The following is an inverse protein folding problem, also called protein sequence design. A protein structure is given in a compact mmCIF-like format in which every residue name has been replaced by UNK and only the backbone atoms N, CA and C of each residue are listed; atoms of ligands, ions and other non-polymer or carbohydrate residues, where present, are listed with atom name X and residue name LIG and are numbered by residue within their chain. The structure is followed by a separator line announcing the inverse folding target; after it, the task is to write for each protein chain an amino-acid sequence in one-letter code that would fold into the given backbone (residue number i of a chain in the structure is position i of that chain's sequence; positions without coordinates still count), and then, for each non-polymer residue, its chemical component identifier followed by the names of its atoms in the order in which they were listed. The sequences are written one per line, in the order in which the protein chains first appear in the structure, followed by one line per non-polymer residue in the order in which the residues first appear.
data_IF_052374511923
#
_entry.id   IF_052374511923
#
_cell.length_a   1.000
_cell.length_b   1.000
_cell.length_c   1.000
_cell.angle_alpha   90.00
_cell.angle_beta   90.00
_cell.angle_gamma   90.00
#
_symmetry.space_group_name_H-M   'P 1'
#
loop_
_entity.id
_entity.type
_entity.pdbx_description
1 polymer ?
#
# COMPACT_ATOMS: atom_id res chain seq x y z
N UNK A 1 -10.71 -0.46 -9.25
CA UNK A 1 -11.82 0.07 -7.95
C UNK A 1 -11.37 1.63 -7.20
N UNK A 2 -9.88 1.66 -7.55
CA UNK A 2 -9.65 2.94 -6.99
C UNK A 2 -9.72 4.17 -7.72
N UNK A 3 -9.81 4.47 -9.02
CA UNK A 3 -10.11 5.12 -9.74
C UNK A 3 -11.95 5.26 -9.25
N UNK A 4 -12.69 4.56 -8.98
CA UNK A 4 -13.89 4.58 -9.15
C UNK A 4 -14.00 4.98 -7.25
N UNK A 5 -13.40 5.07 -6.56
CA UNK A 5 -13.31 5.54 -5.41
C UNK A 5 -12.95 6.60 -5.28
N UNK A 6 -11.77 7.05 -6.40
CA UNK A 6 -11.62 8.41 -6.30
C UNK A 6 -12.77 9.64 -7.16
N UNK A 7 -13.28 8.84 -8.35
CA UNK A 7 -14.50 9.48 -8.86
C UNK A 7 -15.65 9.78 -7.74
N UNK A 8 -16.00 8.81 -7.10
CA UNK A 8 -17.24 8.79 -5.62
C UNK A 8 -17.04 10.00 -4.84
N UNK A 9 -15.80 10.30 -4.30
CA UNK A 9 -15.01 11.35 -3.58
C UNK A 9 -14.97 12.29 -4.24
N UNK A 10 -14.84 12.85 -5.19
CA UNK A 10 -14.81 14.23 -6.20
C UNK A 10 -16.24 14.27 -6.41
N UNK A 11 -17.11 13.20 -6.38
CA UNK A 11 -18.58 13.37 -6.98
C UNK A 11 -19.60 13.91 -5.95
N UNK A 12 -18.94 13.55 -4.14
CA UNK A 12 -19.31 13.48 -3.13
C UNK A 12 -20.61 12.04 -3.14
N UNK A 13 -20.59 11.66 -3.77
CA UNK A 13 -21.00 9.79 -3.58
C UNK A 13 -20.54 8.74 -2.57
N UNK A 14 -19.91 9.79 -1.48
CA UNK A 14 -19.64 9.34 -0.01
C UNK A 14 -20.27 9.32 1.09
N UNK A 15 -19.41 8.29 1.63
CA UNK A 15 -19.99 8.57 3.08
C UNK A 15 -19.39 10.11 3.47
N UNK A 16 -19.47 10.97 4.69
CA UNK A 16 -19.12 11.97 5.35
C UNK A 16 -17.40 11.70 5.73
N UNK A 17 -17.18 10.81 6.62
CA UNK A 17 -16.17 9.88 6.86
C UNK A 17 -15.12 10.11 6.09
N UNK A 18 -15.22 9.76 4.86
CA UNK A 18 -14.51 9.87 3.67
C UNK A 18 -14.29 10.75 2.36
N UNK A 19 -15.17 11.89 2.77
CA UNK A 19 -15.77 12.92 1.54
C UNK A 19 -14.43 13.76 1.57
N UNK A 20 -13.52 14.24 2.21
CA UNK A 20 -12.15 14.83 2.18
C UNK A 20 -10.64 13.98 2.16
N UNK A 21 -10.93 12.67 1.78
CA UNK A 21 -10.17 12.07 1.27
C UNK A 21 -9.72 12.09 -0.23
N UNK A 22 -8.01 11.63 -0.13
CA UNK A 22 -7.85 11.46 -1.56
C UNK A 22 -6.52 10.70 -1.63
N UNK A 23 -7.24 9.95 -2.55
CA UNK A 23 -6.65 8.47 -3.40
C UNK A 23 -5.33 8.70 -3.90
N UNK A 24 -4.17 8.31 -3.42
CA UNK A 24 -2.72 8.20 -4.03
C UNK A 24 -2.71 6.46 -4.61
N UNK A 25 -2.88 6.87 -5.91
CA UNK A 25 -2.10 5.44 -6.46
C UNK A 25 -0.50 5.49 -6.75
N UNK A 26 0.52 3.84 -6.03
CA UNK A 26 1.58 3.85 -5.99
C UNK A 26 1.99 3.23 -7.51
N UNK A 27 2.94 3.71 -7.92
CA UNK A 27 3.70 3.70 -9.35
C UNK A 27 4.83 2.69 -8.76
N UNK A 28 4.68 1.22 -8.62
CA UNK A 28 5.57 0.52 -8.52
C UNK A 28 6.93 0.10 -10.44
N UNK A 29 6.23 0.67 -10.70
CA UNK A 29 7.61 1.33 -12.19
C UNK A 29 8.35 1.94 -11.24
N UNK A 30 7.89 3.64 -11.45
CA UNK A 30 8.31 4.83 -10.75
C UNK A 30 9.28 4.80 -9.89
N UNK A 31 8.99 3.72 -8.74
CA UNK A 31 10.10 2.91 -7.66
C UNK A 31 10.66 2.73 -7.77
N UNK A 32 10.67 1.34 -9.18
CA UNK A 32 11.71 0.36 -9.19
C UNK A 32 12.88 1.18 -10.23
N UNK A 33 12.59 1.77 -11.52
CA UNK A 33 13.02 3.01 -12.39
C UNK A 33 14.07 3.34 -11.71
N UNK A 34 15.10 3.17 -12.03
CA UNK A 34 17.11 3.50 -11.74
C UNK A 34 17.41 3.45 -10.19
N UNK A 35 16.49 2.21 -10.03
CA UNK A 35 16.98 1.47 -8.61
C UNK A 35 18.06 0.39 -8.86
N UNK A 36 19.29 0.49 -8.51
CA UNK A 36 20.20 -0.52 -9.15
C UNK A 36 20.31 -1.41 -7.34
N UNK A 37 20.54 -1.33 -6.39
CA UNK A 37 20.36 -1.68 -5.20
C UNK A 37 19.38 -1.94 -4.29
N UNK A 38 18.65 -2.95 -3.79
CA UNK A 38 17.70 -2.88 -2.96
C UNK A 38 17.66 -1.91 -2.27
N UNK A 39 18.31 -1.09 -1.38
CA UNK A 39 18.23 -0.39 -0.66
C UNK A 39 17.67 1.08 -0.74
N UNK A 40 18.19 1.29 -2.34
CA UNK A 40 17.59 2.56 -2.96
C UNK A 40 15.94 2.33 -3.23
N UNK A 41 15.44 1.56 -3.31
CA UNK A 41 13.85 1.12 -3.13
C UNK A 41 13.44 1.45 -1.39
N UNK A 42 13.88 0.89 -0.64
CA UNK A 42 13.48 1.04 0.69
C UNK A 42 13.98 2.58 1.46
N UNK A 43 14.66 3.10 0.70
CA UNK A 43 14.63 4.32 0.72
C UNK A 43 13.83 5.55 0.15
N UNK A 44 13.70 4.88 -1.44
CA UNK A 44 12.64 6.15 -1.91
C UNK A 44 11.38 5.45 -1.27
N UNK A 45 10.68 4.39 -0.86
CA UNK A 45 9.71 3.96 0.08
C UNK A 45 9.47 4.58 0.74
N UNK A 46 10.58 4.49 1.59
CA UNK A 46 10.34 5.31 2.91
C UNK A 46 10.24 6.75 2.98
N UNK A 47 10.77 7.27 1.95
CA UNK A 47 10.25 8.59 1.48
C UNK A 47 8.56 8.85 1.19
N UNK A 48 8.37 8.19 0.10
CA UNK A 48 7.27 8.37 -0.41
C UNK A 48 6.05 8.38 1.06
N UNK A 49 6.25 6.92 2.02
CA UNK A 49 5.71 7.07 3.19
C UNK A 49 5.80 8.39 4.31
N UNK A 50 6.73 9.16 4.07
CA UNK A 50 6.94 9.89 4.91
C UNK A 50 5.82 11.04 4.40
N UNK A 51 6.06 11.07 2.74
CA UNK A 51 5.05 12.55 2.31
C UNK A 51 3.75 12.20 2.53
N UNK A 52 3.21 10.76 2.22
CA UNK A 52 1.90 10.48 3.10
C UNK A 52 1.73 10.74 3.96
N UNK A 53 2.14 10.43 4.90
CA UNK A 53 2.22 11.08 6.39
C UNK A 53 2.12 12.22 6.63
N UNK A 54 2.25 13.51 6.01
CA UNK A 54 2.27 14.86 6.32
C UNK A 54 1.28 15.63 5.44
N UNK A 55 0.39 14.37 4.63
CA UNK A 55 -0.78 14.67 4.03
C UNK A 55 -2.30 14.32 4.65
N UNK A 56 -2.66 15.25 5.48
CA UNK A 56 -3.63 14.82 5.79
C UNK A 56 -4.99 14.33 4.89
N UNK A 57 -5.86 13.33 5.63
CA UNK A 57 -6.47 12.40 4.48
C UNK A 57 -6.01 11.83 2.99
N UNK A 58 -4.76 11.58 3.47
CA UNK A 58 -4.45 10.33 2.17
C UNK A 58 -4.31 9.18 2.67
N UNK A 59 -4.92 8.16 1.23
CA UNK A 59 -5.21 7.17 0.99
C UNK A 59 -4.71 6.47 0.40
N UNK A 60 -3.55 5.80 0.65
CA UNK A 60 -2.50 4.92 -0.08
C UNK A 60 -3.06 3.91 -0.98
N UNK A 61 -3.39 3.70 -2.24
CA UNK A 61 -3.85 2.71 -3.18
C UNK A 61 -2.50 2.16 -4.23
N UNK A 62 -2.34 0.53 -3.56
CA UNK A 62 -1.75 -0.48 -3.62
C UNK A 62 -2.15 -1.22 -4.82
N UNK A 63 -2.15 -1.27 -6.21
CA UNK A 63 -2.19 -2.58 -6.96
C UNK A 63 -1.20 -3.72 -6.78
N UNK A 64 -1.94 -4.68 -6.93
CA UNK A 64 -1.13 -6.17 -6.42
C UNK A 64 -0.28 -6.10 -5.38
N UNK A 65 -0.99 -5.97 -4.08
CA UNK A 65 -0.47 -5.50 -2.72
C UNK A 65 0.50 -5.95 -2.16
N UNK A 66 -0.05 -7.43 -2.95
CA UNK A 66 0.78 -8.88 -2.00
C UNK A 66 2.24 -8.90 -3.02
N UNK A 67 2.87 -8.07 -3.39
CA UNK A 67 4.19 -7.88 -4.60
C UNK A 67 4.94 -7.12 -3.49
N UNK A 68 4.61 -6.08 -2.42
CA UNK A 68 5.11 -5.25 -1.87
C UNK A 68 5.39 -6.46 -0.54
N UNK A 69 4.53 -7.06 -0.24
CA UNK A 69 4.30 -8.28 1.28
C UNK A 69 4.83 -9.27 0.93
N UNK A 70 5.39 -9.62 -0.14
CA UNK A 70 5.19 -11.34 -0.39
C UNK A 70 6.92 -11.71 -1.78
N UNK A 71 6.94 -10.63 -2.08
CA UNK A 71 8.37 -11.30 -2.78
C UNK A 71 9.53 -11.70 -2.48
N UNK A 72 9.34 -12.40 -0.89
CA UNK A 72 10.51 -13.59 -1.12
C UNK A 72 9.61 -15.11 -1.58
N UNK A 73 8.92 -15.29 -2.16
CA UNK A 73 8.48 -16.55 -2.30
C UNK A 73 8.04 -17.35 -3.77
N UNK A 74 8.08 -16.15 -4.64
CA UNK A 74 8.28 -16.76 -6.45
C UNK A 74 9.35 -16.44 -6.97
N UNK A 75 9.97 -15.62 -7.00
CA UNK A 75 10.51 -14.48 -8.23
C UNK A 75 11.53 -13.69 -7.79
N UNK A 76 12.61 -14.15 -7.14
CA UNK A 76 14.21 -13.37 -6.88
C UNK A 76 14.14 -11.94 -6.27
N UNK A 77 13.27 -11.18 -5.87
CA UNK A 77 12.79 -10.43 -6.14
C UNK A 77 13.06 -9.86 -4.08
N UNK A 78 14.13 -9.12 -4.02
CA UNK A 78 14.54 -9.09 -2.75
C UNK A 78 13.97 -7.94 -1.58
N UNK A 79 12.50 -7.82 -1.36
CA UNK A 79 11.75 -6.64 -1.06
C UNK A 79 10.61 -7.13 -0.51
N UNK A 80 11.10 -7.62 1.16
CA UNK A 80 9.87 -7.17 2.17
C UNK A 80 9.48 -5.85 2.68
N UNK A 81 9.01 -5.29 1.96
CA UNK A 81 8.21 -3.51 2.30
C UNK A 81 7.28 -3.55 3.93
N UNK A 82 6.76 -4.92 3.77
CA UNK A 82 5.56 -5.26 4.52
C UNK A 82 6.24 -4.59 6.76
N UNK A 83 7.43 -4.77 6.61
CA UNK A 83 8.37 -4.03 8.05
C UNK A 83 8.21 -2.96 8.28
N UNK A 84 7.86 -1.56 6.93
CA UNK A 84 7.97 -0.36 7.17
C UNK A 84 6.31 0.01 7.19
N UNK A 85 5.48 -1.12 6.81
CA UNK A 85 4.07 0.02 6.75
C UNK A 85 3.11 -0.62 8.02
N UNK A 86 3.92 -1.88 8.17
CA UNK A 86 3.08 -2.60 9.66
C UNK A 86 3.41 -1.40 10.80
N UNK A 87 4.09 -0.51 11.30
CA UNK A 87 4.16 0.43 12.69
C UNK A 87 3.22 1.44 11.94
N UNK A 88 3.18 2.37 10.86
CA UNK A 88 2.28 3.04 10.23
C UNK A 88 0.74 2.78 10.19
N UNK A 89 0.18 1.88 10.01
CA UNK A 89 -0.96 1.12 9.68
C UNK A 89 -1.58 0.54 11.56
N UNK A 90 -0.17 0.34 12.23
CA UNK A 90 -0.87 0.10 13.97
C UNK A 90 -0.88 1.51 14.48
N UNK A 91 -0.48 2.60 14.15
CA UNK A 91 -0.50 3.96 14.56
C UNK A 91 -1.53 4.89 13.97
N UNK A 92 -2.43 4.41 12.89
CA UNK A 92 -3.57 4.99 12.37
C UNK A 92 -2.42 6.38 11.05
N UNK A 93 -0.94 5.95 11.28
CA UNK A 93 -0.48 7.44 10.43
C UNK A 93 -0.40 7.11 8.82
N UNK A 94 -0.77 5.94 8.19
CA UNK A 94 -0.71 5.28 7.13
C UNK A 94 -2.18 4.83 6.94
N UNK A 95 -2.72 5.14 6.08
CA UNK A 95 -4.36 4.54 5.38
C UNK A 95 -4.25 4.14 3.78
N UNK A 96 -4.12 2.90 3.97
CA UNK A 96 -3.66 2.24 2.37
C UNK A 96 -4.85 1.01 2.19
N UNK A 97 -5.33 0.98 0.88
CA UNK A 97 -5.84 0.24 0.29
C UNK A 97 -5.35 -0.42 -0.67
N UNK A 98 -5.26 -2.14 -0.32
CA UNK A 98 -4.64 -2.82 -1.41
C UNK A 98 -5.82 -3.58 -2.49
N UNK A 99 -5.16 -3.89 -3.72
CA UNK A 99 -5.94 -5.08 -4.88
C UNK A 99 -4.79 -6.15 -4.84
N UNK A 100 -5.53 -7.24 -5.13
CA UNK A 100 -4.44 -8.96 -4.67
C UNK A 100 -5.52 -10.12 -5.18
N UNK A 101 -5.14 -10.70 -5.98
CA UNK A 101 -5.89 -11.84 -6.04
C UNK A 101 -6.04 -12.52 -4.92
N UNK A 102 -7.48 -14.15 -4.88
CA UNK A 102 -8.04 -14.71 -3.93
C UNK A 102 -6.92 -15.32 -3.44
N UNK A 103 -5.95 -16.33 -4.63
CA UNK A 103 -4.96 -16.64 -4.28
C UNK A 103 -3.48 -15.95 -3.63
N UNK A 104 -3.25 -15.10 -4.10
CA UNK A 104 -2.14 -14.75 -3.47
C UNK A 104 -2.65 -13.91 -2.12
N UNK A 105 -3.65 -13.74 -1.83
CA UNK A 105 -4.20 -13.33 -0.06
C UNK A 105 -3.94 -14.35 0.80
N UNK A 106 -4.74 -15.82 0.21
CA UNK A 106 -4.47 -16.79 0.95
C UNK A 106 -3.39 -17.07 0.93
N UNK A 107 -1.74 -17.20 0.17
CA UNK A 107 -1.02 -17.60 -0.02
C UNK A 107 0.43 -17.15 0.18
N UNK A 108 0.04 -15.53 0.57
CA UNK A 108 1.27 -14.57 1.29
C UNK A 108 0.57 -13.87 2.07
N UNK A 109 -0.41 -13.05 2.27
CA UNK A 109 -1.40 -11.98 3.52
C UNK A 109 -2.14 -12.65 4.70
N UNK A 110 -2.51 -14.19 4.44
CA UNK A 110 -2.84 -14.88 5.58
C UNK A 110 -1.78 -15.36 6.27
N UNK A 111 -0.89 -15.26 5.95
CA UNK A 111 0.52 -16.54 6.40
C UNK A 111 0.90 -14.96 7.68
N UNK A 112 1.15 -14.05 7.27
CA UNK A 112 1.69 -12.89 8.04
C UNK A 112 0.35 -12.12 8.71
N UNK A 113 0.55 -13.09 9.95
CA UNK A 113 -0.91 -12.67 11.15
C UNK A 113 -0.94 -11.18 11.81
N UNK A 114 0.34 -10.42 11.10
CA UNK A 114 0.46 -9.38 11.49
C UNK A 114 -0.14 -8.38 10.40
N UNK A 115 -0.22 -8.48 9.47
CA UNK A 115 -1.03 -7.61 8.35
C UNK A 115 -2.52 -8.12 8.45
N UNK A 116 -3.16 -9.47 8.89
CA UNK A 116 -4.28 -9.88 8.80
C UNK A 116 -4.58 -9.05 9.58
N UNK A 117 -4.30 -9.03 10.99
CA UNK A 117 -4.81 -8.12 12.15
C UNK A 117 -4.95 -6.68 11.70
N UNK A 118 -4.60 -5.82 10.55
CA UNK A 118 -4.15 -4.29 10.40
C UNK A 118 -5.18 -4.03 8.95
N UNK A 119 -5.42 -5.30 7.97
CA UNK A 119 -6.74 -5.25 6.95
C UNK A 119 -7.50 -5.67 7.55
N UNK A 120 -9.07 -4.81 6.87
CA UNK A 120 -10.24 -5.82 6.70
C UNK A 120 -10.15 -5.97 5.90
N UNK A 121 -11.04 -7.26 5.48
CA UNK A 121 -11.16 -7.86 4.38
C UNK A 121 -12.46 -7.38 3.81
#
# INVERSE_FOLDING_TARGET
IAEGLAYRIVNNQVKDVIEDEVVYSLDMGALLAGTKYRGDFEKRFKALLKELQAKPHAILFIDEIHTIIGAGAASGGVMDASNLIKPLLSSGQLRCMGSTTYNEFKNIFEKDRALVRRFQK
#
